data_IF_843235966166
#
_entry.id   IF_843235966166
#
_cell.length_a   1.000
_cell.length_b   1.000
_cell.length_c   1.000
_cell.angle_alpha   90.00
_cell.angle_beta   90.00
_cell.angle_gamma   90.00
#
_symmetry.space_group_name_H-M   'P 1'
#
loop_
_entity.id
_entity.type
_entity.pdbx_description
1 polymer ?
#
# COMPACT_ATOMS: atom_id res chain seq x y z
N UNK A 1 7.75 18.36 -7.48
CA UNK A 1 7.06 17.38 -6.62
C UNK A 1 7.24 16.89 -5.96
N UNK A 2 6.74 15.85 -4.76
CA UNK A 2 7.18 15.83 -3.59
C UNK A 2 7.50 13.89 -3.74
N UNK A 3 8.23 13.29 -3.05
CA UNK A 3 8.70 12.15 -3.08
C UNK A 3 8.13 11.43 -1.45
N UNK A 4 7.33 10.77 -0.93
CA UNK A 4 6.83 10.20 0.45
C UNK A 4 7.02 8.70 0.86
N UNK A 5 7.78 8.81 2.12
CA UNK A 5 8.06 7.07 2.16
C UNK A 5 7.19 7.58 3.95
N UNK A 6 6.02 6.42 3.87
CA UNK A 6 5.00 6.11 5.24
C UNK A 6 5.37 4.69 5.85
N UNK A 7 5.88 4.75 6.75
CA UNK A 7 6.44 3.53 7.31
C UNK A 7 5.17 3.27 8.95
N UNK A 8 4.92 2.05 9.68
CA UNK A 8 4.24 1.91 10.40
C UNK A 8 5.09 1.08 10.90
N UNK A 9 4.96 0.73 12.00
CA UNK A 9 5.57 -0.34 12.98
C UNK A 9 4.22 -1.29 13.59
N UNK A 10 4.33 -2.30 13.63
CA UNK A 10 3.70 -3.74 13.87
C UNK A 10 2.56 -3.21 15.05
N UNK A 11 3.11 -2.39 16.85
CA UNK A 11 2.79 -2.02 17.23
C UNK A 11 1.37 -1.35 17.02
N UNK A 12 1.78 0.21 16.41
CA UNK A 12 0.76 1.34 15.48
C UNK A 12 0.00 0.76 14.81
N UNK A 13 0.41 -0.29 13.64
CA UNK A 13 -0.93 -0.84 13.02
C UNK A 13 -2.11 -2.03 13.88
N UNK A 14 -1.09 -2.74 15.06
CA UNK A 14 -1.92 -3.40 15.74
C UNK A 14 -3.42 -2.44 16.87
N UNK A 15 -2.94 -1.43 16.59
CA UNK A 15 -4.07 -0.06 17.40
C UNK A 15 -5.50 -0.22 16.11
N UNK A 16 -5.19 -0.59 15.27
CA UNK A 16 -5.82 -0.27 14.44
C UNK A 16 -7.09 -2.08 14.36
N UNK A 17 -8.53 -1.88 14.04
CA UNK A 17 -8.96 -3.01 14.38
C UNK A 17 -8.80 -3.64 12.92
N UNK A 18 -9.09 -2.62 12.17
CA UNK A 18 -8.92 -3.53 10.82
C UNK A 18 -7.37 -4.36 10.08
N UNK A 19 -6.87 -3.81 10.60
CA UNK A 19 -5.13 -4.08 10.43
C UNK A 19 -5.07 -5.59 10.93
N UNK A 20 -5.28 -5.60 12.22
CA UNK A 20 -5.26 -6.61 12.90
C UNK A 20 -5.82 -7.83 12.67
N UNK A 21 -6.99 -7.17 12.48
CA UNK A 21 -7.67 -8.51 11.76
C UNK A 21 -6.84 -9.47 10.42
N UNK A 22 -6.29 -8.33 9.52
CA UNK A 22 -5.70 -8.93 8.20
C UNK A 22 -4.68 -9.65 9.29
N UNK A 23 -3.76 -9.33 10.24
CA UNK A 23 -2.41 -9.72 10.91
C UNK A 23 -2.88 -11.00 11.92
N UNK A 24 -4.19 -11.08 11.78
CA UNK A 24 -5.00 -13.30 12.54
C UNK A 24 -4.90 -13.79 11.32
N UNK A 25 -4.91 -13.38 10.02
CA UNK A 25 -5.15 -14.28 8.78
C UNK A 25 -3.85 -14.79 8.13
N UNK A 26 -3.46 -13.32 7.86
CA UNK A 26 -2.06 -13.42 7.04
C UNK A 26 -0.65 -13.42 8.04
N UNK A 27 0.62 -13.62 7.54
CA UNK A 27 1.56 -13.44 7.69
C UNK A 27 2.35 -11.77 7.34
N UNK A 28 2.11 -11.92 5.99
CA UNK A 28 2.05 -10.85 5.03
C UNK A 28 1.01 -10.96 3.80
N UNK A 29 0.68 -9.99 3.54
CA UNK A 29 0.49 -9.31 2.15
C UNK A 29 1.32 -8.58 1.14
N UNK A 30 1.88 -8.58 0.11
CA UNK A 30 2.81 -7.82 -1.17
C UNK A 30 2.25 -7.43 -1.69
N UNK A 31 1.73 -6.48 -1.91
CA UNK A 31 1.19 -5.72 -3.53
C UNK A 31 2.23 -5.48 -4.58
N UNK A 32 2.42 -6.40 -5.65
CA UNK A 32 3.41 -6.47 -6.28
C UNK A 32 3.21 -4.99 -7.38
N UNK A 33 2.03 -5.26 -7.93
CA UNK A 33 1.65 -4.28 -8.93
C UNK A 33 -0.07 -3.85 -8.64
N UNK A 34 -0.46 -2.81 -9.40
CA UNK A 34 -1.59 -2.25 -9.65
C UNK A 34 -1.93 -3.28 -10.97
N UNK A 35 -3.65 -4.10 -11.17
CA UNK A 35 -3.40 -4.28 -12.28
C UNK A 35 -4.80 -3.40 -12.80
N UNK A 36 -5.43 -2.46 -11.92
CA UNK A 36 -6.41 -1.80 -12.75
C UNK A 36 -6.70 -0.78 -11.50
N UNK A 37 -6.82 0.77 -11.87
CA UNK A 37 -7.43 2.01 -10.76
C UNK A 37 -8.33 1.91 -11.40
N UNK A 38 -9.50 2.26 -10.44
CA UNK A 38 -10.80 2.58 -10.62
C UNK A 38 -11.55 3.48 -9.66
N UNK A 39 -13.03 4.50 -9.58
CA UNK A 39 -13.15 4.83 -8.61
C UNK A 39 -13.74 3.99 -7.29
N UNK A 40 -13.88 2.77 -7.59
CA UNK A 40 -14.84 1.64 -6.70
C UNK A 40 -13.09 1.08 -5.66
N UNK A 41 -11.65 1.05 -6.27
CA UNK A 41 -11.48 0.07 -5.76
C UNK A 41 -10.01 -0.38 -6.75
N UNK A 42 -9.17 -0.88 -6.40
CA UNK A 42 -8.07 -1.15 -7.34
C UNK A 42 -8.14 -2.82 -7.47
N UNK A 43 -7.54 -2.96 -8.69
CA UNK A 43 -7.38 -4.81 -8.31
C UNK A 43 -5.43 -4.55 -8.47
N UNK A 44 -5.25 -5.60 -8.02
CA UNK A 44 -3.93 -5.36 -7.39
C UNK A 44 -3.28 -6.74 -7.90
N UNK A 45 -1.84 -7.20 -8.44
CA UNK A 45 -1.53 -8.71 -7.88
C UNK A 45 -0.42 -8.60 -6.65
N UNK A 46 -1.08 -9.62 -6.01
CA UNK A 46 -0.59 -9.27 -4.20
C UNK A 46 -0.02 -10.86 -4.61
N UNK A 47 1.28 -10.93 -3.54
CA UNK A 47 1.99 -12.16 -3.05
C UNK A 47 1.53 -12.04 -1.21
N UNK A 48 0.42 -13.16 -0.84
CA UNK A 48 -0.13 -13.58 0.35
C UNK A 48 0.68 -14.77 1.30
N UNK A 49 0.96 -15.10 1.98
CA UNK A 49 1.75 -15.70 3.09
C UNK A 49 0.57 -16.12 4.57
N UNK A 50 -0.02 -17.16 4.08
CA UNK A 50 -1.00 -17.57 5.46
C UNK A 50 -0.58 -17.72 6.49
N UNK A 51 -0.82 -17.80 7.85
CA UNK A 51 -0.68 -17.93 9.26
C UNK A 51 -1.09 -19.48 8.99
N UNK A 52 -0.10 -20.57 9.98
CA UNK A 52 -0.18 -21.69 9.98
C UNK A 52 -1.65 -21.57 10.48
N UNK A 53 -3.00 -22.71 9.64
CA UNK A 53 -4.07 -22.95 10.41
C UNK A 53 -4.90 -22.24 9.60
N UNK A 54 -4.84 -20.96 8.47
CA UNK A 54 -5.00 -20.51 7.64
C UNK A 54 -5.35 -20.52 6.31
N UNK A 55 -6.43 -20.21 5.73
CA UNK A 55 -6.72 -20.73 4.07
C UNK A 55 -7.28 -19.38 3.43
N UNK A 56 -6.89 -19.34 2.12
CA UNK A 56 -7.02 -17.94 1.32
C UNK A 56 -8.89 -18.04 1.49
N UNK A 57 -9.62 -18.68 1.70
CA UNK A 57 -11.06 -18.37 2.33
C UNK A 57 -11.45 -17.46 3.40
N UNK A 58 -10.11 -17.55 4.31
CA UNK A 58 -10.17 -16.61 5.21
C UNK A 58 -9.83 -15.19 5.23
N UNK A 59 -9.36 -14.75 3.98
CA UNK A 59 -9.42 -13.57 3.05
C UNK A 59 -10.97 -12.90 3.22
N UNK A 60 -11.77 -13.73 3.20
CA UNK A 60 -13.49 -13.16 3.12
C UNK A 60 -13.33 -12.89 4.33
N UNK A 61 -12.93 -12.90 5.31
CA UNK A 61 -13.42 -12.31 6.68
C UNK A 61 -12.91 -10.32 6.81
N UNK A 62 -12.06 -10.38 5.42
CA UNK A 62 -11.99 -8.73 5.21
C UNK A 62 -12.81 -8.09 4.28
N UNK A 63 -13.68 -7.33 4.97
CA UNK A 63 -15.02 -6.80 3.88
C UNK A 63 -14.48 -5.91 3.00
N UNK A 64 -13.54 -5.33 2.84
CA UNK A 64 -12.84 -4.61 1.71
C UNK A 64 -11.23 -5.36 0.31
N UNK A 65 -11.28 -6.72 1.20
CA UNK A 65 -10.62 -7.59 0.01
C UNK A 65 -11.31 -8.42 -0.03
N UNK A 66 -11.10 -8.75 -1.80
CA UNK A 66 -11.25 -10.09 -2.56
C UNK A 66 -10.37 -10.60 -3.47
N UNK A 67 -10.44 -12.11 -3.13
CA UNK A 67 -9.89 -12.80 -4.05
C UNK A 67 -10.45 -12.95 -5.17
N UNK A 68 -9.85 -12.62 -6.51
CA UNK A 68 -10.59 -12.94 -7.60
C UNK A 68 -10.29 -13.90 -8.06
N UNK A 69 -8.81 -14.12 -8.18
CA UNK A 69 -8.40 -15.37 -8.59
C UNK A 69 -7.07 -15.87 -8.38
N UNK A 70 -6.89 -17.31 -8.31
CA UNK A 70 -5.32 -17.44 -7.88
C UNK A 70 -4.71 -17.88 -9.15
N UNK A 71 -3.32 -16.89 -9.00
CA UNK A 71 -2.50 -17.12 -10.65
C UNK A 71 -1.91 -18.54 -10.43
N UNK A 72 -1.01 -18.21 -8.95
CA UNK A 72 0.49 -18.89 -8.78
C UNK A 72 0.22 -19.44 -7.11
N UNK A 73 0.50 -20.84 -7.26
CA UNK A 73 0.75 -21.17 -5.45
C UNK A 73 2.01 -21.70 -5.54
N UNK A 74 2.53 -21.64 -4.52
CA UNK A 74 4.33 -21.77 -3.70
C UNK A 74 3.74 -22.69 -2.87
N UNK A 75 4.99 -23.43 -2.34
CA UNK A 75 4.78 -23.96 -1.06
C UNK A 75 4.63 -23.20 0.61
N UNK A 76 5.12 -21.48 0.55
CA UNK A 76 4.84 -20.70 1.64
C UNK A 76 4.09 -19.58 1.05
N UNK A 77 3.60 -19.30 -0.23
CA UNK A 77 2.79 -18.42 -0.48
C UNK A 77 1.98 -18.94 -1.67
N UNK A 78 1.16 -17.51 -1.54
CA UNK A 78 0.66 -17.93 -3.25
C UNK A 78 0.04 -16.17 -3.94
N UNK A 79 0.24 -15.94 -5.29
CA UNK A 79 -0.12 -15.39 -5.92
C UNK A 79 -1.15 -15.04 -6.16
N UNK A 80 -2.03 -13.96 -6.39
CA UNK A 80 -3.41 -13.66 -6.51
C UNK A 80 -4.01 -12.13 -6.95
N UNK A 81 -4.98 -12.33 -8.14
CA UNK A 81 -5.39 -11.11 -8.26
C UNK A 81 -6.25 -10.43 -6.84
N UNK A 82 -5.90 -9.97 -6.73
CA UNK A 82 -6.74 -8.92 -5.52
C UNK A 82 -7.59 -7.57 -5.42
N UNK A 83 -8.65 -7.70 -5.35
CA UNK A 83 -9.64 -6.40 -5.07
C UNK A 83 -9.48 -5.80 -4.28
N UNK A 84 -9.25 -4.59 -4.25
CA UNK A 84 -9.23 -4.02 -2.62
C UNK A 84 -10.17 -2.47 -2.92
N UNK A 85 -10.99 -2.37 -1.99
CA UNK A 85 -12.33 -1.62 -2.15
C UNK A 85 -11.87 -0.27 -0.33
N UNK A 86 -10.99 -0.74 -0.14
CA UNK A 86 -10.51 0.32 1.31
C UNK A 86 -10.71 1.87 1.13
N UNK A 87 -10.92 2.30 2.25
CA UNK A 87 -11.60 3.94 1.85
C UNK A 87 -9.99 4.56 1.98
N UNK A 88 -9.03 4.23 2.28
CA UNK A 88 -7.71 4.55 2.09
C UNK A 88 -7.37 4.43 0.84
N UNK A 89 -7.24 3.52 0.19
CA UNK A 89 -6.96 3.00 -1.27
C UNK A 89 -7.74 3.85 -1.97
N UNK A 90 -9.53 4.04 -2.07
CA UNK A 90 -9.97 4.78 -2.87
C UNK A 90 -9.32 6.92 -2.48
N UNK A 91 -8.89 6.56 -1.51
CA UNK A 91 -8.58 8.18 -1.31
C UNK A 91 -7.63 8.80 -1.66
N UNK A 92 -6.20 7.65 -2.10
CA UNK A 92 -5.56 7.90 -2.99
C UNK A 92 -5.92 8.32 -4.32
N UNK A 93 -7.03 7.37 -5.17
CA UNK A 93 -7.42 7.73 -6.19
C UNK A 93 -8.06 9.12 -6.19
N UNK A 94 -8.56 9.52 -5.64
CA UNK A 94 -9.46 10.77 -5.25
C UNK A 94 -8.50 12.27 -5.12
N UNK A 95 -7.59 11.81 -4.70
CA UNK A 95 -6.61 13.41 -4.50
C UNK A 95 -6.14 13.72 -5.80
N UNK A 96 -5.76 12.47 -6.63
CA UNK A 96 -5.69 13.72 -8.01
C UNK A 96 -4.28 13.57 -8.21
N UNK A 97 -3.45 13.22 -9.25
CA UNK A 97 -1.86 13.28 -9.21
C UNK A 97 -1.07 13.09 -7.98
N UNK A 98 -1.38 11.80 -7.47
CA UNK A 98 -0.76 10.60 -6.23
C UNK A 98 -0.20 9.62 -6.88
N UNK A 99 0.81 9.14 -7.35
CA UNK A 99 1.17 7.75 -7.67
C UNK A 99 1.60 7.00 -6.38
N UNK A 100 1.46 5.70 -5.80
CA UNK A 100 1.82 4.81 -4.73
C UNK A 100 2.20 3.65 -5.65
N UNK A 101 3.64 3.55 -5.08
CA UNK A 101 4.58 2.68 -5.57
C UNK A 101 4.83 1.20 -5.15
N UNK A 102 3.82 0.28 -5.83
CA UNK A 102 4.27 -1.08 -5.50
C UNK A 102 6.15 -1.71 -5.57
N UNK A 103 6.51 -2.74 -5.12
CA UNK A 103 6.17 -3.11 -4.06
C UNK A 103 5.72 -2.62 -3.13
N UNK A 104 4.43 -2.73 -2.02
CA UNK A 104 4.64 -2.17 -0.66
C UNK A 104 3.55 -3.33 0.33
N UNK A 105 3.26 -3.35 1.71
CA UNK A 105 2.47 -4.84 1.70
C UNK A 105 2.58 -4.32 3.25
N UNK A 106 1.85 -5.25 4.14
CA UNK A 106 1.34 -5.41 5.53
C UNK A 106 2.60 -6.58 6.08
N UNK A 107 3.37 -6.77 6.84
CA UNK A 107 4.37 -7.80 6.95
C UNK A 107 4.35 -8.41 9.05
N UNK A 108 3.58 -9.29 9.35
CA UNK A 108 3.63 -9.33 10.91
C UNK A 108 5.03 -9.12 11.91
N UNK A 109 5.97 -8.85 11.02
CA UNK A 109 7.77 -8.63 11.93
C UNK A 109 7.86 -7.48 11.68
N UNK A 110 7.83 -6.64 9.69
CA UNK A 110 8.34 -5.66 9.27
C UNK A 110 7.31 -4.57 9.62
N UNK A 111 6.19 -4.58 9.50
CA UNK A 111 5.34 -3.63 9.72
C UNK A 111 4.48 -3.24 8.12
N UNK A 112 4.55 -2.26 8.11
CA UNK A 112 4.06 -1.65 6.67
C UNK A 112 5.03 -0.47 5.97
N UNK A 113 5.34 -0.77 4.80
CA UNK A 113 5.72 0.42 4.37
C UNK A 113 5.25 1.21 2.93
N UNK A 114 5.03 2.41 2.52
CA UNK A 114 4.41 2.72 1.45
C UNK A 114 4.88 3.86 1.37
N UNK A 115 5.24 3.83 -0.72
CA UNK A 115 6.17 4.69 -1.29
C UNK A 115 5.33 4.99 -2.29
N UNK A 116 5.25 6.53 -2.11
CA UNK A 116 4.63 7.61 -3.28
C UNK A 116 5.30 8.70 -3.70
N UNK A 117 4.96 9.09 -4.63
CA UNK A 117 4.96 10.71 -5.40
C UNK A 117 3.74 11.58 -5.99
N UNK A 118 3.38 13.01 -5.99
CA UNK A 118 2.84 13.73 -6.50
C UNK A 118 3.27 15.14 -6.11
N UNK A 119 2.29 16.02 -6.64
CA UNK A 119 2.07 17.27 -6.84
C UNK A 119 2.07 17.69 -5.05
N UNK A 120 2.49 18.89 -5.05
CA UNK A 120 2.64 19.08 -3.12
C UNK A 120 1.80 19.15 -2.68
N UNK A 121 0.53 20.06 -3.06
CA UNK A 121 -0.34 20.40 -2.25
C UNK A 121 -1.50 18.76 -2.20
N UNK A 122 -1.52 17.38 -3.14
CA UNK A 122 -2.12 16.38 -3.29
C UNK A 122 -1.58 15.76 -2.26
N UNK A 123 0.10 15.32 -2.01
CA UNK A 123 0.32 14.89 -1.02
C UNK A 123 0.48 15.36 0.30
N UNK A 124 0.26 16.48 0.61
CA UNK A 124 0.13 17.41 1.67
C UNK A 124 -1.12 16.90 2.63
N UNK A 125 -2.58 17.46 1.54
CA UNK A 125 -3.68 17.14 2.05
C UNK A 125 -4.35 15.22 1.98
N UNK A 126 -3.34 14.22 1.72
CA UNK A 126 -3.40 12.82 1.65
C UNK A 126 -2.76 12.55 2.89
N UNK A 127 -1.34 13.40 3.18
CA UNK A 127 -1.20 12.65 4.75
C UNK A 127 -1.72 13.64 6.05
N UNK A 128 -2.44 14.25 5.33
CA UNK A 128 -3.23 14.83 6.50
C UNK A 128 -4.28 13.93 6.72
N UNK A 129 -5.26 13.60 5.42
CA UNK A 129 -5.98 12.61 5.64
C UNK A 129 -5.59 11.32 6.47
N UNK A 130 -4.70 10.84 5.72
CA UNK A 130 -3.58 9.72 6.89
C UNK A 130 -3.55 9.59 8.24
N UNK A 131 -2.81 10.83 8.61
CA UNK A 131 -2.76 10.97 10.04
C UNK A 131 -4.32 10.74 10.75
N UNK A 132 -5.29 11.15 10.31
CA UNK A 132 -6.10 10.45 11.36
C UNK A 132 -6.57 9.18 10.92
N UNK A 133 -6.89 8.92 9.97
CA UNK A 133 -7.55 7.11 10.16
C UNK A 133 -6.68 6.35 10.16
N UNK A 134 -4.97 6.23 9.83
CA UNK A 134 -3.92 5.28 10.61
C UNK A 134 -2.64 6.13 10.40
N UNK A 135 -2.43 7.09 11.40
CA UNK A 135 -1.13 7.84 11.66
C UNK A 135 -0.21 6.72 11.23
N UNK A 136 1.03 7.19 10.52
CA UNK A 136 2.20 6.47 10.84
C UNK A 136 2.91 7.23 11.25
N UNK A 137 4.03 5.99 11.61
CA UNK A 137 5.20 6.38 13.04
C UNK A 137 6.26 7.45 12.32
N UNK A 138 6.49 7.26 10.89
CA UNK A 138 7.82 7.56 10.15
C UNK A 138 7.29 8.24 8.82
N UNK A 139 7.51 9.34 8.76
CA UNK A 139 7.31 10.38 7.05
C UNK A 139 8.69 10.89 6.79
N UNK A 140 8.80 10.23 5.78
CA UNK A 140 9.86 10.84 5.31
C UNK A 140 9.14 11.97 3.86
N UNK A 141 9.78 12.96 3.45
CA UNK A 141 9.18 13.98 2.29
C UNK A 141 10.69 14.12 1.58
N UNK A 142 10.73 13.73 0.41
CA UNK A 142 11.75 14.44 -0.11
C UNK A 142 10.93 15.37 -1.66
N UNK A 143 11.40 16.77 -1.60
CA UNK A 143 11.29 17.65 -2.79
C UNK A 143 12.03 17.03 -3.72
N UNK A 144 11.14 16.70 -5.07
CA UNK A 144 11.99 16.43 -6.61
C UNK A 144 12.29 18.30 -6.53
N UNK A 145 13.10 18.77 -6.61
CA UNK A 145 13.67 20.27 -7.02
C UNK A 145 14.00 19.66 -8.68
N UNK A 146 13.29 20.19 -9.56
CA UNK A 146 13.82 20.30 -11.00
C UNK A 146 15.50 20.52 -11.05
N UNK A 147 16.13 19.83 -11.30
CA UNK A 147 17.45 19.79 -11.61
C UNK A 147 17.30 20.42 -13.42
N UNK A 148 17.08 21.65 -13.71
CA UNK A 148 17.38 22.79 -14.66
C UNK A 148 18.90 23.32 -14.45
N UNK A 149 19.69 23.05 -15.17
CA UNK A 149 20.90 23.56 -15.64
C UNK A 149 22.14 23.09 -14.80
N UNK A 150 22.91 21.65 -15.27
CA UNK A 150 24.59 21.59 -15.29
C UNK A 150 24.50 21.23 -17.01
N UNK A 151 24.46 22.18 -17.66
CA UNK A 151 25.72 22.73 -17.70
C UNK A 151 26.51 22.43 -18.94
N UNK A 152 26.55 21.37 -19.76
CA UNK A 152 27.06 21.27 -21.31
C UNK A 152 27.22 22.65 -21.99
N UNK A 153 28.30 23.09 -21.67
CA UNK A 153 28.93 24.13 -22.76
C UNK A 153 29.69 23.49 -23.58
N UNK A 154 29.47 23.28 -24.27
CA UNK A 154 30.15 22.42 -25.96
C UNK A 154 31.69 23.22 -25.75
N UNK A 155 32.53 22.70 -25.64
CA UNK A 155 34.07 23.00 -25.80
C UNK A 155 34.57 21.90 -26.37
#
# INVERSE_FOLDING_TARGET
MRRVTLRWNLSSLRGSKEISNILKIVESIEVLSHLSVTSNGVLQLAEIRMKEGKTLEDISEISWLEVIEVLEKEDDSVVVSLWCTHPFAKSAIELSNIQVYPPYGIDSVRGMEIRMSGLSDSVRRFVSTLRVVLPPDKISVNSIRDSERNGWTDG
#
